data_IF_325057106649
#
_entry.id   IF_325057106649
#
_cell.length_a   1.000
_cell.length_b   1.000
_cell.length_c   1.000
_cell.angle_alpha   90.00
_cell.angle_beta   90.00
_cell.angle_gamma   90.00
#
_symmetry.space_group_name_H-M   'P 1'
#
loop_
_entity.id
_entity.type
_entity.pdbx_description
1 polymer ?
#
# COMPACT_ATOMS: atom_id res chain seq x y z
N UNK A 1 -14.18 -3.72 1.73
CA UNK A 1 -13.58 -3.87 3.37
C UNK A 1 -14.82 -3.17 4.36
N UNK A 2 -15.00 -3.70 5.52
CA UNK A 2 -15.55 -3.08 6.58
C UNK A 2 -14.42 -2.13 7.09
N UNK A 3 -14.14 -0.91 7.69
CA UNK A 3 -13.29 -0.03 8.36
C UNK A 3 -14.29 0.26 9.41
N UNK A 4 -15.64 0.44 9.44
CA UNK A 4 -16.11 0.79 10.68
C UNK A 4 -15.85 1.98 10.84
N UNK A 5 -15.41 2.92 9.98
CA UNK A 5 -15.08 4.45 9.87
C UNK A 5 -16.69 5.55 9.67
N UNK A 6 -17.69 4.08 9.37
CA UNK A 6 -18.98 4.72 9.25
C UNK A 6 -19.38 5.80 8.08
N UNK A 7 -18.28 6.13 6.97
CA UNK A 7 -18.52 7.31 5.62
C UNK A 7 -18.42 5.88 4.82
N UNK A 8 -19.21 7.26 3.90
CA UNK A 8 -19.35 6.91 2.47
C UNK A 8 -18.40 6.46 1.57
N UNK A 9 -17.64 5.57 2.11
CA UNK A 9 -16.31 5.24 1.40
C UNK A 9 -16.57 4.65 0.20
N UNK A 10 -15.86 4.95 -1.18
CA UNK A 10 -15.85 4.54 -2.53
C UNK A 10 -16.15 2.92 -2.20
N UNK A 11 -16.47 2.14 -3.16
CA UNK A 11 -16.21 0.50 -3.02
C UNK A 11 -14.67 0.50 -3.51
N UNK A 12 -14.20 0.35 -3.53
CA UNK A 12 -12.87 -0.30 -4.32
C UNK A 12 -12.90 -1.75 -5.17
N UNK A 13 -12.69 -1.41 -6.66
CA UNK A 13 -12.39 -2.74 -7.08
C UNK A 13 -11.14 -2.64 -7.97
N UNK A 14 -10.53 -3.73 -7.53
CA UNK A 14 -9.12 -3.74 -8.23
C UNK A 14 -9.14 -4.23 -10.00
N UNK A 15 -8.55 -3.41 -10.76
CA UNK A 15 -8.36 -3.21 -11.98
C UNK A 15 -7.56 -4.52 -12.65
N UNK A 16 -6.74 -5.42 -11.74
CA UNK A 16 -5.80 -6.37 -12.30
C UNK A 16 -6.63 -7.97 -12.08
N UNK A 17 -6.91 -8.10 -11.06
CA UNK A 17 -6.76 -9.49 -10.12
C UNK A 17 -8.11 -9.15 -9.88
N UNK A 18 -9.20 -10.22 -10.66
CA UNK A 18 -10.49 -9.87 -10.61
C UNK A 18 -11.04 -11.08 -9.37
N UNK A 19 -9.89 -11.38 -8.67
CA UNK A 19 -10.37 -12.57 -8.04
C UNK A 19 -9.86 -12.17 -6.32
N UNK A 20 -9.11 -11.37 -6.37
CA UNK A 20 -9.05 -10.00 -5.31
C UNK A 20 -10.56 -9.56 -5.26
N UNK A 21 -11.26 -9.13 -6.17
CA UNK A 21 -12.52 -8.40 -5.64
C UNK A 21 -13.44 -9.01 -4.28
N UNK A 22 -12.96 -10.54 -4.47
CA UNK A 22 -13.79 -11.70 -3.26
C UNK A 22 -12.94 -11.49 -1.86
N UNK A 23 -11.70 -10.67 -1.61
CA UNK A 23 -11.52 -10.29 -0.60
C UNK A 23 -12.14 -9.41 -0.17
N UNK A 24 -13.11 -9.50 1.22
CA UNK A 24 -13.78 -8.58 2.31
C UNK A 24 -13.56 -8.45 3.30
N UNK A 25 -12.17 -8.23 3.87
CA UNK A 25 -11.19 -7.84 5.63
C UNK A 25 -12.49 -7.34 6.02
N UNK A 26 -12.53 -7.12 7.53
CA UNK A 26 -13.40 -6.48 8.33
C UNK A 26 -12.37 -6.13 9.86
N UNK A 27 -11.54 -4.95 9.03
CA UNK A 27 -10.24 -4.00 9.97
C UNK A 27 -11.17 -2.54 11.01
N UNK A 28 -11.46 -2.96 12.10
CA UNK A 28 -11.28 -1.40 13.35
C UNK A 28 -10.34 -0.93 13.40
N UNK A 29 -11.09 0.41 12.10
CA UNK A 29 -9.74 1.50 12.01
C UNK A 29 -10.39 2.61 12.04
N UNK A 30 -11.83 2.73 12.67
CA UNK A 30 -12.14 3.93 12.55
C UNK A 30 -11.43 4.98 13.58
N UNK A 31 -11.26 4.62 14.61
CA UNK A 31 -10.37 5.61 15.40
C UNK A 31 -9.40 6.40 15.13
N UNK A 32 -8.24 5.42 14.24
CA UNK A 32 -7.24 6.39 13.56
C UNK A 32 -7.06 6.91 12.52
N UNK A 33 -8.85 6.55 11.67
CA UNK A 33 -9.07 7.20 10.15
C UNK A 33 -9.33 8.41 11.02
N UNK A 34 -10.14 8.37 12.09
CA UNK A 34 -11.18 9.66 12.31
C UNK A 34 -9.91 10.65 13.07
N UNK A 35 -8.86 10.16 13.94
CA UNK A 35 -7.72 11.12 14.41
C UNK A 35 -6.70 11.57 13.26
N UNK A 36 -7.19 11.20 11.83
CA UNK A 36 -5.94 11.04 10.42
C UNK A 36 -4.93 10.79 10.72
N UNK A 37 -4.84 9.64 12.04
CA UNK A 37 -3.11 8.66 11.75
C UNK A 37 -3.05 7.58 10.85
N UNK A 38 -4.51 7.53 10.27
CA UNK A 38 -4.29 6.25 9.16
C UNK A 38 -5.33 7.02 7.87
N UNK A 39 -4.50 6.82 6.51
CA UNK A 39 -5.32 7.03 5.69
C UNK A 39 -5.59 5.66 4.89
N UNK A 40 -6.69 5.96 4.21
CA UNK A 40 -7.44 4.16 3.32
C UNK A 40 -6.37 4.56 2.33
N UNK A 41 -6.29 3.15 1.93
CA UNK A 41 -5.06 3.66 0.61
C UNK A 41 -5.32 2.31 -0.38
N UNK A 42 -5.46 1.63 -1.67
CA UNK A 42 -5.78 0.77 -2.19
C UNK A 42 -4.85 0.01 -2.57
N UNK A 43 -4.35 -1.35 -2.32
CA UNK A 43 -3.28 -1.89 -2.95
C UNK A 43 -4.00 -2.66 -4.56
N UNK A 44 -3.63 -2.32 -5.63
CA UNK A 44 -3.82 -3.29 -7.18
C UNK A 44 -3.13 -4.09 -6.62
N UNK A 45 -1.55 -4.62 -6.73
CA UNK A 45 -0.81 -5.19 -6.70
C UNK A 45 0.13 -5.04 -5.82
N UNK A 46 1.13 -6.28 -5.39
CA UNK A 46 2.18 -5.87 -4.87
C UNK A 46 3.18 -7.58 -4.92
N UNK A 47 4.20 -7.45 -5.46
CA UNK A 47 4.95 -8.66 -5.84
C UNK A 47 6.73 -8.03 -5.42
N UNK A 48 6.98 -9.51 -4.51
CA UNK A 48 8.40 -9.48 -4.64
C UNK A 48 9.43 -10.80 -4.83
N UNK A 49 9.98 -10.40 -5.56
CA UNK A 49 11.18 -11.60 -6.46
C UNK A 49 12.00 -11.37 -5.80
N UNK A 50 12.16 -12.47 -5.41
CA UNK A 50 13.48 -13.16 -4.29
C UNK A 50 14.39 -13.25 -5.38
N UNK A 51 15.44 -13.19 -5.29
CA UNK A 51 16.46 -14.17 -6.33
C UNK A 51 17.70 -13.82 -5.25
N UNK A 52 17.86 -15.28 -5.21
CA UNK A 52 19.54 -15.69 -4.51
C UNK A 52 20.67 -14.86 -5.35
N UNK A 53 21.42 -14.64 -5.04
CA UNK A 53 22.92 -14.00 -6.07
C UNK A 53 23.80 -14.81 -5.27
N UNK A 54 25.14 -15.07 -5.88
CA UNK A 54 26.20 -15.64 -5.25
C UNK A 54 26.38 -14.92 -3.62
N UNK A 55 26.51 -13.65 -3.79
CA UNK A 55 26.80 -12.96 -1.97
C UNK A 55 25.97 -12.08 -1.82
N UNK A 56 25.12 -12.37 -2.35
CA UNK A 56 23.65 -11.45 -1.91
C UNK A 56 22.28 -12.01 -2.33
N UNK A 57 21.22 -11.02 -1.81
CA UNK A 57 19.82 -11.60 -2.50
C UNK A 57 19.42 -10.20 -2.65
N UNK A 58 19.04 -10.59 -4.41
CA UNK A 58 18.42 -9.59 -5.06
C UNK A 58 16.80 -9.63 -4.76
N UNK A 59 16.52 -7.66 -4.20
CA UNK A 59 14.81 -8.13 -4.18
C UNK A 59 14.35 -7.33 -5.33
N UNK A 60 13.44 -7.73 -6.09
CA UNK A 60 12.79 -6.44 -6.89
C UNK A 60 11.40 -6.36 -6.42
N UNK A 61 10.91 -5.29 -6.40
CA UNK A 61 9.94 -5.03 -5.95
C UNK A 61 8.77 -4.18 -6.61
N UNK A 62 7.47 -4.79 -7.29
CA UNK A 62 6.75 -4.14 -8.13
C UNK A 62 5.59 -3.67 -7.60
N UNK A 63 4.98 -2.76 -7.59
CA UNK A 63 3.98 -2.39 -7.07
C UNK A 63 2.83 -1.15 -7.37
N UNK A 64 1.64 -1.20 -7.45
CA UNK A 64 0.42 -0.45 -7.65
C UNK A 64 -0.78 -0.37 -6.78
N UNK A 65 -0.54 0.93 -6.20
CA UNK A 65 -1.22 1.17 -5.11
C UNK A 65 -2.04 2.55 -5.86
N UNK A 66 -3.29 2.47 -5.50
CA UNK A 66 -3.86 3.78 -5.34
C UNK A 66 -4.10 4.03 -4.27
N UNK A 67 -3.08 5.55 -4.09
CA UNK A 67 -3.61 6.31 -2.34
C UNK A 67 -4.59 6.90 -1.90
N UNK A 68 -5.84 6.46 -2.66
CA UNK A 68 -7.23 7.07 -2.41
C UNK A 68 -7.11 8.37 -2.42
N UNK A 69 -6.60 9.42 -2.68
CA UNK A 69 -5.95 10.89 -2.51
C UNK A 69 -7.25 11.56 -3.25
N UNK A 70 -7.42 12.17 -2.49
CA UNK A 70 -8.46 13.53 -3.44
C UNK A 70 -8.21 14.24 -4.66
N UNK A 71 -9.23 13.95 -5.53
CA UNK A 71 -9.20 14.24 -7.01
C UNK A 71 -7.86 15.76 -7.34
N UNK A 72 -8.38 16.54 -6.41
CA UNK A 72 -7.55 17.88 -6.58
C UNK A 72 -5.99 17.23 -5.74
N UNK A 73 -5.39 16.52 -5.21
CA UNK A 73 -4.12 16.35 -4.75
C UNK A 73 -2.89 16.22 -5.86
N UNK A 74 -1.74 17.01 -5.90
CA UNK A 74 -1.02 17.11 -7.00
C UNK A 74 -0.47 15.98 -7.17
N UNK A 75 -0.23 15.90 -8.29
CA UNK A 75 0.38 14.23 -8.53
C UNK A 75 1.79 13.83 -8.27
N UNK A 76 2.65 15.35 -7.58
CA UNK A 76 4.08 15.70 -7.31
C UNK A 76 3.94 15.09 -5.38
N UNK A 77 2.91 15.44 -5.13
CA UNK A 77 2.54 15.14 -3.46
C UNK A 77 2.13 13.61 -2.94
N UNK A 78 1.59 12.42 -4.28
CA UNK A 78 1.40 11.38 -4.79
C UNK A 78 2.41 10.52 -4.96
N UNK A 79 3.75 11.19 -5.92
CA UNK A 79 4.94 10.36 -5.98
C UNK A 79 5.67 10.94 -4.74
N UNK A 80 5.30 11.65 -3.99
CA UNK A 80 6.10 11.39 -2.29
C UNK A 80 5.51 10.87 -1.45
N UNK A 81 4.27 10.30 -1.18
CA UNK A 81 4.17 9.48 -0.60
C UNK A 81 4.41 7.94 -0.97
N UNK A 82 4.15 7.37 -2.36
CA UNK A 82 4.87 6.29 -2.82
C UNK A 82 6.55 5.92 -2.31
N UNK A 83 7.33 7.20 -2.85
CA UNK A 83 8.54 7.16 -2.35
C UNK A 83 9.41 7.04 -1.26
N UNK A 84 8.49 7.19 -0.52
CA UNK A 84 8.55 7.49 0.96
C UNK A 84 8.15 5.84 1.61
N UNK A 85 7.53 5.20 0.82
CA UNK A 85 7.26 3.88 1.40
C UNK A 85 8.04 2.88 0.79
N UNK A 86 8.30 3.18 -0.90
CA UNK A 86 9.65 2.42 -1.14
C UNK A 86 11.13 2.83 -0.36
N UNK A 87 11.13 3.86 -0.06
CA UNK A 87 12.40 4.02 0.65
C UNK A 87 11.76 3.20 2.32
N UNK A 88 11.12 3.22 2.71
CA UNK A 88 10.59 2.27 4.13
C UNK A 88 11.25 0.84 3.51
N UNK A 89 10.69 0.33 2.41
CA UNK A 89 11.19 -0.90 2.00
C UNK A 89 12.90 -1.14 2.00
N UNK A 90 13.40 -0.08 1.27
CA UNK A 90 15.05 -0.36 1.35
C UNK A 90 15.61 0.18 2.62
N UNK A 91 15.30 0.35 3.42
CA UNK A 91 15.46 0.25 5.07
C UNK A 91 15.44 -1.01 5.03
N UNK A 92 14.48 -2.05 5.20
CA UNK A 92 14.99 -3.66 5.51
C UNK A 92 16.57 -4.06 5.14
N UNK A 93 17.22 -3.56 4.24
CA UNK A 93 18.72 -3.92 3.49
C UNK A 93 19.43 -3.82 4.86
N UNK A 94 18.74 -2.46 6.31
CA UNK A 94 19.62 -2.12 7.26
C UNK A 94 19.53 -3.36 8.70
N UNK A 95 18.26 -3.75 8.51
CA UNK A 95 18.02 -5.39 9.40
C UNK A 95 19.06 -6.03 9.33
N UNK A 96 19.37 -6.44 8.08
CA UNK A 96 20.79 -7.51 7.85
C UNK A 96 22.25 -6.84 7.95
N UNK A 97 22.18 -5.67 8.40
CA UNK A 97 23.44 -5.10 8.52
C UNK A 97 23.96 -5.20 10.08
N UNK A 98 24.63 -6.16 10.32
CA UNK A 98 25.24 -6.95 11.42
C UNK A 98 26.60 -6.24 11.01
#
# INVERSE_FOLDING_TARGET
>A
MNDHDGGKNKKYVNPFVESANSFKPDIDSEEDIRNGDLYKMYINLVAFFIEKEADCVKVTYVSSIDPNAPYLTPASFIKKIIVKKILTLVKLKDIFKK
#
